data_IF_398237868022
#
_entry.id   IF_398237868022
#
_cell.length_a   1.000
_cell.length_b   1.000
_cell.length_c   1.000
_cell.angle_alpha   90.00
_cell.angle_beta   90.00
_cell.angle_gamma   90.00
#
_symmetry.space_group_name_H-M   'P 1'
#
loop_
_entity.id
_entity.type
_entity.pdbx_description
1 polymer ?
#
# COMPACT_ATOMS: atom_id res chain seq x y z
N UNK A 1 52.56 0.08 -23.68
CA UNK A 1 51.05 0.32 -23.53
C UNK A 1 50.89 -0.83 -22.32
N UNK A 2 51.16 -0.54 -21.15
CA UNK A 2 50.53 -1.39 -19.95
C UNK A 2 49.46 -2.34 -19.83
N UNK A 3 49.23 -3.34 -19.81
CA UNK A 3 47.96 -3.64 -19.27
C UNK A 3 47.47 -3.56 -17.46
N UNK A 4 48.80 -3.08 -16.62
CA UNK A 4 48.84 -3.17 -15.29
C UNK A 4 48.08 -2.38 -14.60
N UNK A 5 47.21 -0.92 -14.99
CA UNK A 5 46.38 -0.28 -14.25
C UNK A 5 45.76 -0.27 -13.59
N UNK A 6 44.67 -1.54 -14.56
CA UNK A 6 43.18 -1.72 -13.89
C UNK A 6 42.93 -2.64 -12.39
N UNK A 7 44.33 -3.44 -12.26
CA UNK A 7 44.38 -4.19 -11.07
C UNK A 7 45.03 -3.52 -10.24
N UNK A 8 45.98 -2.34 -10.49
CA UNK A 8 46.50 -1.83 -8.91
C UNK A 8 45.90 -0.98 -8.28
N UNK A 9 44.58 -0.56 -8.74
CA UNK A 9 43.86 0.19 -7.96
C UNK A 9 43.15 -0.03 -7.40
N UNK A 10 42.50 -1.61 -7.60
CA UNK A 10 41.43 -2.38 -6.55
C UNK A 10 42.34 -3.14 -5.53
N UNK A 11 43.57 -3.10 -5.62
CA UNK A 11 44.32 -3.96 -4.66
C UNK A 11 45.22 -2.78 -3.72
N UNK A 12 44.95 -1.18 -3.87
CA UNK A 12 45.44 -0.13 -3.14
C UNK A 12 44.04 0.31 -2.21
N UNK A 13 42.64 -0.04 -2.67
CA UNK A 13 41.42 0.12 -1.80
C UNK A 13 41.23 -0.40 -0.72
N UNK A 14 41.89 -2.27 -0.52
CA UNK A 14 41.12 -2.77 0.45
C UNK A 14 42.15 -2.77 1.76
N UNK A 15 43.34 -1.67 1.56
CA UNK A 15 44.10 -1.35 2.68
C UNK A 15 43.32 -0.14 3.90
N UNK A 16 42.66 0.45 2.73
CA UNK A 16 41.86 2.05 3.28
C UNK A 16 41.47 2.22 5.06
N UNK A 17 40.38 1.32 5.21
CA UNK A 17 39.97 0.90 6.64
C UNK A 17 39.73 -0.30 7.23
N UNK A 18 39.89 -0.20 8.94
CA UNK A 18 39.53 -1.26 9.29
C UNK A 18 38.63 -2.67 9.00
N UNK A 19 38.73 -3.61 9.36
CA UNK A 19 38.35 -4.70 9.04
C UNK A 19 36.62 -4.26 9.89
N UNK A 20 35.74 -4.59 10.08
CA UNK A 20 34.74 -4.18 10.96
C UNK A 20 34.48 -4.87 12.49
N UNK A 21 35.23 -6.29 12.07
CA UNK A 21 35.16 -7.31 13.41
C UNK A 21 36.59 -6.50 14.22
N UNK A 22 37.66 -5.91 13.68
CA UNK A 22 38.61 -5.58 14.66
C UNK A 22 38.20 -4.16 15.12
N UNK A 23 37.02 -3.15 15.03
CA UNK A 23 36.45 -2.46 15.52
C UNK A 23 35.97 -2.44 17.06
N UNK A 24 35.88 -1.84 17.78
CA UNK A 24 35.89 -1.61 19.69
C UNK A 24 34.15 -1.74 19.15
N UNK A 25 33.71 -1.41 18.31
CA UNK A 25 32.07 -1.19 18.76
C UNK A 25 31.62 -1.21 16.87
N UNK A 26 31.40 -2.52 16.78
CA UNK A 26 30.74 -2.66 14.91
C UNK A 26 29.43 -2.81 14.99
N UNK A 27 28.74 -2.29 15.91
CA UNK A 27 27.25 -2.13 16.03
C UNK A 27 26.76 -0.94 15.91
N UNK A 28 27.49 -0.27 16.36
CA UNK A 28 27.27 1.91 16.18
C UNK A 28 27.57 1.68 14.77
N UNK A 29 28.39 1.05 13.40
CA UNK A 29 28.92 1.19 12.57
C UNK A 29 27.70 0.56 11.37
N UNK A 30 27.09 -0.47 12.22
CA UNK A 30 25.75 -1.37 10.93
C UNK A 30 24.71 -0.34 11.24
N UNK A 31 24.43 0.17 12.56
CA UNK A 31 23.46 1.16 12.88
C UNK A 31 23.37 2.45 12.09
N UNK A 32 24.62 2.89 11.69
CA UNK A 32 24.69 4.23 11.27
C UNK A 32 24.99 4.05 9.76
N UNK A 33 25.73 2.70 9.32
CA UNK A 33 25.40 2.33 7.52
C UNK A 33 23.97 2.16 7.23
N UNK A 34 22.73 1.30 8.34
CA UNK A 34 21.55 1.22 7.92
C UNK A 34 20.77 2.66 8.06
N UNK A 35 20.83 3.38 9.05
CA UNK A 35 20.05 4.46 8.75
C UNK A 35 20.39 5.93 7.65
N UNK A 36 21.99 5.61 6.81
CA UNK A 36 22.43 6.33 5.88
C UNK A 36 21.79 5.70 4.25
N UNK A 37 21.32 4.35 4.91
CA UNK A 37 20.62 3.35 3.34
C UNK A 37 19.23 3.78 3.30
N UNK A 38 18.97 4.49 4.55
CA UNK A 38 17.33 4.53 4.37
C UNK A 38 17.02 6.03 3.96
N UNK A 39 18.08 6.80 4.06
CA UNK A 39 18.29 8.08 3.62
C UNK A 39 19.06 9.10 2.03
N UNK A 40 19.36 7.41 1.14
CA UNK A 40 20.53 7.54 0.12
C UNK A 40 19.67 6.86 -1.16
N UNK A 41 20.00 7.55 -2.28
CA UNK A 41 19.24 6.68 -3.37
C UNK A 41 20.56 6.58 -4.55
N UNK A 42 20.38 5.69 -5.59
CA UNK A 42 21.28 5.30 -6.94
C UNK A 42 23.00 5.49 -6.47
N UNK A 43 23.39 5.89 -7.01
CA UNK A 43 24.85 5.86 -6.88
C UNK A 43 25.51 5.90 -5.67
N UNK A 44 24.77 6.79 -4.81
CA UNK A 44 24.95 6.56 -3.14
C UNK A 44 25.03 5.26 -2.51
N UNK A 45 24.02 4.57 -2.50
CA UNK A 45 23.80 3.72 -2.22
C UNK A 45 24.61 2.42 -3.01
N UNK A 46 25.22 2.42 -4.26
CA UNK A 46 26.15 1.65 -4.72
C UNK A 46 27.58 1.39 -3.81
N UNK A 47 27.37 3.05 -3.73
CA UNK A 47 29.31 3.25 -2.79
C UNK A 47 29.13 2.47 -1.41
N UNK A 48 27.78 3.07 -1.12
CA UNK A 48 27.64 2.46 0.18
C UNK A 48 27.71 0.86 0.57
N UNK A 49 27.29 0.37 -0.25
CA UNK A 49 27.16 -1.37 -0.31
C UNK A 49 28.21 -2.04 -0.61
N UNK A 50 29.49 -1.32 -1.42
CA UNK A 50 30.95 -1.10 -1.66
C UNK A 50 31.68 -1.36 -0.33
N UNK A 51 31.45 -0.14 0.23
CA UNK A 51 31.86 0.00 1.09
C UNK A 51 31.70 -1.35 2.38
N UNK A 52 30.37 -1.43 2.79
CA UNK A 52 30.09 -2.73 3.41
C UNK A 52 30.53 -3.53 3.66
N UNK A 53 31.01 -4.40 1.92
CA UNK A 53 31.62 -5.14 1.18
C UNK A 53 33.39 -5.17 2.12
N UNK A 54 33.75 -4.08 1.60
CA UNK A 54 35.30 -3.81 1.87
C UNK A 54 35.45 -4.17 3.67
N UNK A 55 35.03 -3.58 4.06
CA UNK A 55 34.83 -3.88 5.76
C UNK A 55 34.65 -4.99 6.22
N UNK A 56 34.12 -5.84 5.68
CA UNK A 56 33.29 -7.39 5.49
C UNK A 56 31.98 -7.33 6.60
N UNK A 57 31.32 -6.51 6.46
CA UNK A 57 29.33 -6.38 7.32
C UNK A 57 29.59 -7.66 6.94
N UNK A 58 29.36 -8.29 5.64
CA UNK A 58 28.16 -10.05 5.17
C UNK A 58 28.97 -10.82 6.27
N UNK A 59 29.78 -11.08 6.27
CA UNK A 59 30.55 -11.96 7.16
C UNK A 59 30.07 -11.93 9.03
N UNK A 60 29.43 -10.89 9.06
CA UNK A 60 29.78 -10.47 10.47
C UNK A 60 27.92 -10.71 10.54
N UNK A 61 27.17 -10.23 9.93
CA UNK A 61 25.98 -10.25 10.14
C UNK A 61 25.18 -11.42 9.56
N UNK A 62 25.78 -12.53 8.69
CA UNK A 62 24.96 -13.81 8.70
C UNK A 62 25.25 -14.53 9.74
N UNK A 63 26.30 -14.18 11.06
CA UNK A 63 26.44 -14.58 12.48
C UNK A 63 25.54 -14.02 13.55
N UNK A 64 25.43 -13.26 13.11
CA UNK A 64 24.58 -12.35 13.58
C UNK A 64 22.21 -12.80 13.46
N UNK A 65 22.50 -13.42 12.71
CA UNK A 65 21.33 -13.97 12.31
C UNK A 65 20.94 -14.98 13.80
N UNK A 66 21.86 -15.78 13.98
CA UNK A 66 21.93 -16.96 14.92
C UNK A 66 21.82 -15.84 16.72
N UNK A 67 21.90 -15.28 16.54
CA UNK A 67 21.66 -14.15 18.30
C UNK A 67 20.27 -14.13 18.63
N UNK A 68 20.30 -14.65 19.98
CA UNK A 68 19.64 -14.94 21.35
C UNK A 68 18.93 -13.31 21.66
N UNK A 69 20.07 -12.34 21.15
CA UNK A 69 19.12 -10.85 20.93
C UNK A 69 18.29 -10.44 20.12
N UNK A 70 17.03 -9.62 20.08
CA UNK A 70 16.40 -9.53 19.43
C UNK A 70 17.09 -8.30 18.48
N UNK A 71 17.35 -7.62 19.07
CA UNK A 71 17.83 -6.07 18.25
C UNK A 71 18.99 -6.16 17.66
N UNK A 72 19.61 -7.40 17.72
CA UNK A 72 20.99 -8.19 16.83
C UNK A 72 20.64 -8.56 15.56
N UNK A 73 19.61 -9.55 15.86
CA UNK A 73 19.30 -10.28 14.87
C UNK A 73 18.22 -9.50 14.28
N UNK A 74 17.38 -8.59 14.78
CA UNK A 74 16.75 -7.34 13.61
C UNK A 74 17.86 -6.57 12.79
N UNK A 75 18.74 -6.29 13.56
CA UNK A 75 19.72 -5.21 13.09
C UNK A 75 20.48 -5.93 11.76
N UNK A 76 21.22 -7.41 12.01
CA UNK A 76 21.41 -8.81 10.85
C UNK A 76 20.58 -8.49 9.35
N UNK A 77 19.12 -8.86 9.93
CA UNK A 77 17.89 -9.00 8.58
C UNK A 77 17.76 -7.59 7.95
N UNK A 78 17.99 -6.18 8.56
CA UNK A 78 17.77 -4.95 7.97
C UNK A 78 19.01 -5.09 6.91
N UNK A 79 20.44 -5.09 8.05
CA UNK A 79 21.53 -5.02 7.00
C UNK A 79 21.38 -6.20 5.67
N UNK A 80 21.37 -6.97 5.90
CA UNK A 80 21.16 -8.44 4.88
C UNK A 80 20.18 -7.24 3.70
N UNK A 81 18.90 -7.80 3.86
CA UNK A 81 17.78 -6.43 3.12
C UNK A 81 18.78 -5.51 2.25
N UNK A 82 19.40 -4.45 3.20
CA UNK A 82 19.93 -3.35 2.74
C UNK A 82 20.93 -3.63 1.72
N UNK A 83 21.67 -4.44 2.08
CA UNK A 83 22.99 -5.06 1.28
C UNK A 83 22.46 -5.53 0.00
N UNK A 84 21.18 -6.14 -0.26
CA UNK A 84 20.55 -7.25 -1.44
C UNK A 84 21.53 -8.44 -1.38
N UNK A 85 21.87 -9.26 -0.09
CA UNK A 85 23.32 -10.16 0.21
C UNK A 85 22.16 -11.02 -0.36
N UNK A 86 22.70 -11.87 -1.50
CA UNK A 86 21.89 -12.97 -2.08
C UNK A 86 22.34 -14.54 -1.30
N UNK A 87 23.23 -14.53 -0.93
CA UNK A 87 23.81 -15.59 -0.13
C UNK A 87 22.88 -15.68 1.33
N UNK A 88 22.40 -14.59 1.94
CA UNK A 88 22.27 -14.26 2.89
C UNK A 88 20.68 -14.76 2.74
N UNK A 89 20.13 -14.77 1.47
CA UNK A 89 18.48 -15.15 1.66
C UNK A 89 17.94 -15.99 2.47
N UNK A 90 19.08 -17.44 2.19
CA UNK A 90 18.61 -18.93 2.49
C UNK A 90 18.46 -18.68 4.59
N UNK A 91 19.25 -18.12 5.01
CA UNK A 91 19.65 -18.03 6.04
C UNK A 91 18.37 -17.17 6.72
N UNK A 92 17.60 -16.15 5.76
CA UNK A 92 16.73 -15.11 6.37
C UNK A 92 15.17 -16.02 6.24
N UNK A 93 15.22 -16.73 5.05
CA UNK A 93 13.87 -17.24 4.69
C UNK A 93 12.96 -17.34 5.71
N UNK A 94 13.61 -18.89 6.55
CA UNK A 94 13.26 -19.72 7.52
C UNK A 94 12.70 -18.64 8.82
N UNK A 95 13.31 -17.42 9.06
CA UNK A 95 12.46 -16.48 10.26
C UNK A 95 11.66 -15.73 9.33
N UNK A 96 11.14 -15.64 8.40
CA UNK A 96 10.10 -15.04 8.10
C UNK A 96 8.22 -15.96 8.93
N UNK A 97 8.79 -17.55 9.59
CA UNK A 97 8.13 -17.89 10.31
C UNK A 97 8.41 -17.81 11.87
N UNK A 98 9.17 -17.12 11.74
CA UNK A 98 9.67 -16.26 13.32
C UNK A 98 8.81 -16.34 14.41
N UNK A 99 8.33 -16.63 15.36
CA UNK A 99 7.28 -16.78 16.47
C UNK A 99 6.67 -14.93 16.86
N UNK A 100 7.95 -14.41 16.80
CA UNK A 100 8.34 -12.78 16.87
C UNK A 100 7.45 -11.95 15.68
N UNK A 101 6.41 -11.36 15.97
CA UNK A 101 5.91 -10.50 14.77
C UNK A 101 6.81 -9.97 14.21
N UNK A 102 7.75 -8.72 15.11
CA UNK A 102 8.27 -8.37 14.23
C UNK A 102 9.66 -8.56 13.44
N UNK A 103 10.36 -10.00 14.52
CA UNK A 103 11.00 -10.49 13.39
C UNK A 103 10.83 -11.04 12.39
N UNK A 104 9.38 -11.74 11.77
CA UNK A 104 8.62 -12.28 10.78
C UNK A 104 8.49 -11.09 9.93
N UNK A 105 8.32 -10.29 10.30
CA UNK A 105 8.02 -8.89 9.32
C UNK A 105 9.26 -8.48 8.40
N UNK A 106 10.26 -8.32 9.59
CA UNK A 106 11.52 -7.67 9.04
C UNK A 106 12.46 -8.57 8.49
N UNK A 107 12.34 -10.11 8.38
CA UNK A 107 12.50 -10.94 7.47
C UNK A 107 12.17 -10.75 6.20
N UNK A 108 10.81 -10.89 6.15
CA UNK A 108 9.98 -10.82 4.66
C UNK A 108 10.36 -9.31 3.99
N UNK A 109 10.11 -8.25 4.61
CA UNK A 109 10.85 -7.47 3.99
C UNK A 109 12.67 -7.31 3.72
N UNK A 110 13.14 -7.91 4.25
CA UNK A 110 14.25 -8.42 3.65
C UNK A 110 14.58 -9.13 2.90
N UNK A 111 13.91 -10.05 2.52
CA UNK A 111 13.69 -11.34 1.53
C UNK A 111 13.30 -10.24 0.33
N UNK A 112 11.82 -9.68 0.13
CA UNK A 112 11.51 -8.81 -0.95
C UNK A 112 12.77 -7.69 -1.19
N UNK A 113 13.48 -7.08 -0.27
CA UNK A 113 15.11 -6.07 -0.80
C UNK A 113 15.80 -6.77 -1.62
N UNK A 114 16.54 -8.38 -1.02
CA UNK A 114 17.18 -9.21 -1.55
C UNK A 114 17.16 -9.75 -3.49
N UNK A 115 15.75 -10.06 -2.92
CA UNK A 115 14.96 -11.05 -3.96
C UNK A 115 13.82 -11.33 -4.19
N UNK A 116 13.07 -10.02 -5.09
CA UNK A 116 11.68 -9.75 -5.30
C UNK A 116 11.14 -10.93 -5.79
N UNK A 117 11.56 -11.70 -6.73
CA UNK A 117 10.78 -12.69 -7.44
C UNK A 117 10.62 -13.56 -6.68
N UNK A 118 12.10 -14.24 -6.25
CA UNK A 118 11.95 -15.77 -5.25
C UNK A 118 11.38 -15.41 -4.27
N UNK A 119 11.09 -14.06 -3.39
CA UNK A 119 10.50 -13.38 -2.18
C UNK A 119 9.15 -13.49 -2.47
N UNK A 120 8.23 -13.33 -3.22
CA UNK A 120 6.85 -13.25 -3.84
C UNK A 120 6.93 -14.73 -4.40
N UNK A 121 7.24 -15.31 -4.98
CA UNK A 121 7.23 -17.04 -4.94
C UNK A 121 7.14 -17.72 -3.75
N UNK A 122 8.23 -17.96 -3.36
CA UNK A 122 8.02 -18.26 -2.16
C UNK A 122 7.29 -17.76 -0.40
N UNK A 123 6.92 -16.44 -0.59
CA UNK A 123 6.61 -15.85 0.69
C UNK A 123 5.48 -15.33 0.67
N UNK A 124 5.21 -15.05 -0.37
CA UNK A 124 4.13 -14.17 -0.06
C UNK A 124 2.69 -14.54 0.89
N UNK A 125 2.28 -16.13 0.69
CA UNK A 125 1.68 -16.15 0.86
C UNK A 125 1.29 -15.98 2.78
N UNK A 126 2.41 -15.44 3.09
CA UNK A 126 3.00 -15.36 4.46
C UNK A 126 1.55 -13.77 4.54
N UNK A 127 1.56 -13.21 3.67
CA UNK A 127 0.44 -11.76 4.19
C UNK A 127 -0.71 -12.30 4.32
N UNK A 128 -1.07 -13.64 3.98
CA UNK A 128 -2.57 -14.41 4.43
C UNK A 128 -2.45 -14.91 5.40
N UNK A 129 -1.61 -15.93 5.87
CA UNK A 129 -1.31 -16.32 7.23
C UNK A 129 -1.07 -15.76 8.23
N UNK A 130 -0.34 -14.55 8.03
CA UNK A 130 0.26 -13.85 8.85
C UNK A 130 -0.97 -12.68 9.48
N UNK A 131 -1.54 -13.30 10.68
CA UNK A 131 -2.60 -12.15 10.82
C UNK A 131 -2.04 -10.85 12.15
N UNK A 132 -0.65 -11.23 12.94
CA UNK A 132 -0.18 -10.40 13.58
C UNK A 132 0.65 -9.06 12.98
N UNK A 133 0.82 -9.20 11.56
CA UNK A 133 1.45 -8.53 10.45
C UNK A 133 0.41 -7.26 10.71
N UNK A 134 1.10 -5.75 11.27
CA UNK A 134 0.22 -4.67 10.32
C UNK A 134 0.04 -4.77 9.23
N UNK A 135 -1.07 -4.45 8.60
CA UNK A 135 -1.53 -4.12 7.08
C UNK A 135 -0.58 -3.13 6.66
N UNK A 136 -0.89 -1.98 7.52
CA UNK A 136 -0.13 -0.84 6.92
C UNK A 136 1.21 -1.52 6.47
N UNK A 137 2.11 -1.75 7.44
CA UNK A 137 3.46 -2.71 6.88
C UNK A 137 3.39 -3.27 6.03
N UNK A 138 2.65 -3.95 5.76
CA UNK A 138 2.34 -5.22 4.41
C UNK A 138 2.61 -4.09 3.12
N UNK A 139 1.53 -3.44 3.40
CA UNK A 139 1.07 -2.02 2.19
C UNK A 139 2.57 -1.20 2.13
N UNK A 140 2.80 -0.95 3.11
CA UNK A 140 4.35 -0.23 2.72
C UNK A 140 5.48 -0.89 1.72
N UNK A 141 5.66 -2.53 1.84
CA UNK A 141 6.28 -3.13 0.84
C UNK A 141 5.73 -3.35 -0.45
N UNK A 142 4.66 -3.51 -0.05
CA UNK A 142 3.82 -4.08 -1.47
C UNK A 142 3.97 -2.74 -2.45
N UNK A 143 3.78 -1.47 -2.04
CA UNK A 143 4.17 -0.24 -2.62
C UNK A 143 5.01 0.42 -3.48
N UNK A 144 5.98 -0.93 -2.78
CA UNK A 144 7.41 -0.44 -3.03
C UNK A 144 8.05 -1.78 -4.53
N UNK A 145 7.32 -2.59 -4.61
CA UNK A 145 7.65 -3.52 -5.83
C UNK A 145 6.89 -3.11 -6.99
N UNK A 146 7.41 -2.99 -8.00
CA UNK A 146 7.08 -2.78 -9.40
C UNK A 146 5.87 -3.53 -9.51
N UNK A 147 4.58 -2.71 -10.01
CA UNK A 147 3.61 -3.68 -10.31
C UNK A 147 3.74 -4.99 -11.90
N UNK A 148 4.59 -4.89 -12.11
CA UNK A 148 4.30 -5.51 -13.28
C UNK A 148 5.02 -7.06 -12.70
N UNK A 149 5.86 -7.29 -11.70
CA UNK A 149 6.43 -7.82 -10.49
C UNK A 149 5.15 -8.62 -9.94
N UNK A 150 4.26 -7.47 -9.61
CA UNK A 150 3.43 -8.34 -8.39
C UNK A 150 2.29 -8.66 -8.42
N UNK A 151 1.38 -7.86 -9.57
CA UNK A 151 -0.01 -7.92 -10.10
C UNK A 151 -0.37 -9.62 -10.62
N UNK A 152 0.42 -10.56 -11.12
CA UNK A 152 0.10 -12.02 -10.85
C UNK A 152 0.18 -13.02 -10.02
N UNK A 153 1.31 -12.77 -8.73
CA UNK A 153 1.08 -13.76 -7.80
C UNK A 153 0.46 -12.92 -6.96
N UNK A 154 0.02 -11.75 -6.76
CA UNK A 154 -0.97 -11.08 -5.94
C UNK A 154 -2.70 -11.68 -6.02
N UNK A 155 -2.72 -11.76 -7.42
CA UNK A 155 -4.04 -11.74 -8.02
C UNK A 155 -4.34 -13.26 -7.58
N UNK A 156 -3.76 -14.13 -8.05
CA UNK A 156 -3.51 -15.58 -7.90
C UNK A 156 -3.92 -15.66 -6.43
N UNK A 157 -3.31 -15.14 -5.25
CA UNK A 157 -3.32 -15.85 -3.97
C UNK A 157 -4.71 -15.07 -3.39
N UNK A 158 -4.84 -13.91 -3.73
CA UNK A 158 -6.24 -13.40 -3.49
C UNK A 158 -7.52 -14.21 -3.99
N UNK A 159 -7.68 -14.74 -5.28
CA UNK A 159 -8.10 -15.75 -6.37
C UNK A 159 -8.23 -17.43 -4.90
N UNK A 160 -7.08 -18.21 -4.86
CA UNK A 160 -6.88 -18.92 -4.40
C UNK A 160 -7.63 -18.78 -2.57
N UNK A 161 -7.27 -17.38 -1.87
CA UNK A 161 -8.06 -17.30 -0.85
C UNK A 161 -9.12 -17.41 -1.06
N UNK A 162 -9.96 -16.44 -1.97
CA UNK A 162 -11.01 -16.42 -2.27
C UNK A 162 -12.05 -17.86 -2.03
N UNK A 163 -11.59 -19.07 -3.64
CA UNK A 163 -11.95 -20.59 -3.79
C UNK A 163 -11.57 -21.52 -2.33
N UNK A 164 -10.98 -21.14 -1.31
CA UNK A 164 -10.67 -21.45 -0.05
C UNK A 164 -11.91 -20.98 1.03
N UNK A 165 -12.68 -20.06 0.85
CA UNK A 165 -12.91 -19.68 1.76
C UNK A 165 -12.56 -19.11 2.90
N UNK A 166 -11.46 -18.63 2.79
CA UNK A 166 -10.57 -17.46 3.84
C UNK A 166 -12.07 -16.94 4.80
N UNK A 167 -11.95 -16.48 5.84
CA UNK A 167 -12.16 -15.77 7.26
C UNK A 167 -12.42 -14.00 6.20
N UNK A 168 -13.55 -13.49 6.42
CA UNK A 168 -14.14 -12.74 6.12
C UNK A 168 -13.47 -10.91 6.06
N UNK A 169 -12.53 -11.13 7.44
CA UNK A 169 -11.83 -9.54 7.81
C UNK A 169 -9.95 -10.34 7.26
N UNK A 170 -9.74 -11.43 7.32
CA UNK A 170 -8.48 -11.28 6.38
C UNK A 170 -8.73 -11.55 4.75
N UNK A 171 -9.68 -11.94 4.54
CA UNK A 171 -10.45 -11.92 2.77
C UNK A 171 -10.06 -10.43 2.60
N UNK A 172 -11.16 -9.83 3.42
CA UNK A 172 -11.14 -7.76 3.36
C UNK A 172 -9.91 -7.34 3.11
N UNK A 173 -8.43 -7.67 4.17
CA UNK A 173 -7.53 -7.45 4.13
C UNK A 173 -6.62 -7.56 2.68
N UNK A 174 -6.80 -8.96 2.24
CA UNK A 174 -5.79 -9.09 1.61
C UNK A 174 -6.67 -8.64 -0.11
N UNK A 175 -7.87 -8.26 -0.46
CA UNK A 175 -8.49 -7.91 -1.46
C UNK A 175 -7.48 -5.88 -1.19
N UNK A 176 -7.90 -5.36 -0.23
CA UNK A 176 -7.22 -4.48 -0.10
C UNK A 176 -5.54 -4.17 -0.65
N UNK A 177 -5.14 -5.26 -0.57
CA UNK A 177 -3.85 -5.06 -1.33
C UNK A 177 -3.88 -4.77 -2.61
N UNK A 178 -4.51 -5.77 -3.44
CA UNK A 178 -5.08 -5.45 -4.92
C UNK A 178 -4.88 -3.48 -5.56
N UNK A 179 -4.91 -2.78 -4.36
CA UNK A 179 -4.52 -1.52 -4.85
C UNK A 179 -3.18 -1.41 -5.48
N UNK A 180 -1.91 -2.51 -5.22
CA UNK A 180 -1.12 -2.22 -5.59
C UNK A 180 -0.56 -3.33 -6.87
N UNK A 181 -1.54 -3.84 -7.25
CA UNK A 181 -1.86 -4.49 -8.80
C UNK A 181 -1.92 -3.42 -9.71
N UNK A 182 -1.89 -3.77 -11.15
CA UNK A 182 -2.11 -3.43 -11.77
C UNK A 182 -3.49 -3.64 -11.77
N UNK A 183 -4.74 -2.32 -12.40
CA UNK A 183 -6.07 -2.60 -12.14
C UNK A 183 -6.50 -3.21 -13.43
N UNK A 184 -5.98 -3.33 -14.22
CA UNK A 184 -6.39 -4.16 -15.41
C UNK A 184 -6.54 -5.75 -14.87
N UNK A 185 -5.44 -5.82 -14.19
CA UNK A 185 -5.18 -7.60 -13.55
C UNK A 185 -5.86 -7.62 -12.28
N UNK A 186 -6.22 -6.64 -11.62
CA UNK A 186 -7.28 -7.18 -10.38
C UNK A 186 -8.62 -6.81 -10.72
N UNK A 187 -9.24 -6.62 -11.99
CA UNK A 187 -10.24 -6.14 -12.12
C UNK A 187 -11.27 -7.22 -12.78
N UNK A 188 -10.94 -8.32 -12.83
CA UNK A 188 -11.25 -9.87 -13.29
C UNK A 188 -11.08 -10.15 -11.79
N UNK A 189 -10.78 -10.18 -11.21
CA UNK A 189 -10.60 -10.66 -10.02
C UNK A 189 -11.64 -9.79 -8.94
N UNK A 190 -11.48 -8.62 -8.96
CA UNK A 190 -12.45 -8.20 -7.85
C UNK A 190 -13.98 -8.14 -8.40
N UNK A 191 -14.13 -8.40 -9.69
CA UNK A 191 -15.96 -8.38 -10.58
C UNK A 191 -15.98 -9.63 -10.43
N UNK A 192 -15.51 -11.17 -10.12
CA UNK A 192 -15.67 -11.76 -9.81
C UNK A 192 -16.03 -12.13 -7.86
N UNK A 193 -15.13 -11.56 -7.42
CA UNK A 193 -15.34 -11.61 -6.36
C UNK A 193 -16.60 -10.86 -5.58
N UNK A 194 -16.89 -9.76 -6.04
CA UNK A 194 -17.65 -8.82 -5.93
C UNK A 194 -19.14 -9.10 -5.95
N UNK A 195 -19.45 -9.53 -7.60
CA UNK A 195 -20.40 -10.51 -7.91
C UNK A 195 -20.78 -11.68 -6.98
N UNK A 196 -20.57 -12.67 -6.26
CA UNK A 196 -20.11 -14.06 -6.07
C UNK A 196 -20.57 -13.89 -4.27
N UNK A 197 -19.82 -12.75 -4.26
CA UNK A 197 -19.92 -12.38 -2.39
C UNK A 197 -21.09 -11.95 -1.49
N UNK A 198 -21.64 -12.66 -0.43
CA UNK A 198 -22.31 -11.62 0.43
C UNK A 198 -21.83 -11.34 1.34
N UNK A 199 -20.37 -11.88 1.80
CA UNK A 199 -19.73 -11.33 3.20
C UNK A 199 -19.46 -9.31 2.45
N UNK A 200 -19.79 -8.68 3.64
CA UNK A 200 -19.85 -7.12 3.69
C UNK A 200 -18.61 -6.46 4.26
N UNK A 201 -18.04 -7.18 4.78
CA UNK A 201 -16.53 -6.20 4.84
C UNK A 201 -15.68 -6.62 3.35
N UNK A 202 -15.87 -8.02 2.98
CA UNK A 202 -15.37 -8.54 1.64
C UNK A 202 -15.85 -7.42 0.57
N UNK A 203 -17.69 -6.87 0.54
CA UNK A 203 -18.08 -6.10 0.05
C UNK A 203 -17.69 -4.83 -0.16
N UNK A 204 -17.09 -4.10 1.41
CA UNK A 204 -16.45 -2.93 1.35
C UNK A 204 -15.21 -2.66 0.34
N UNK A 205 -14.26 -4.37 0.49
CA UNK A 205 -13.12 -4.19 0.02
C UNK A 205 -13.21 -3.84 -1.48
N UNK A 206 -13.93 -4.65 -1.76
CA UNK A 206 -14.20 -4.78 -3.45
C UNK A 206 -14.95 -3.57 -3.93
N UNK A 207 -15.60 -2.75 -3.54
CA UNK A 207 -16.39 -1.24 -3.32
C UNK A 207 -15.36 -0.38 -3.81
N UNK A 208 -14.00 -0.69 -3.00
CA UNK A 208 -13.03 0.54 -3.16
C UNK A 208 -12.70 0.43 -3.73
N UNK A 209 -12.01 -1.01 -4.98
CA UNK A 209 -10.88 -1.38 -6.15
C UNK A 209 -11.74 -1.24 -7.19
N UNK A 210 -13.24 -1.44 -7.01
CA UNK A 210 -14.16 -1.71 -7.84
C UNK A 210 -13.56 -1.19 -9.71
N UNK A 211 -13.67 -1.86 -10.42
CA UNK A 211 -13.45 -0.62 -11.88
C UNK A 211 -14.18 -0.03 -12.16
N UNK A 212 -14.19 1.42 -12.24
CA UNK A 212 -15.12 2.53 -13.15
C UNK A 212 -15.57 2.39 -14.62
N UNK A 213 -14.78 1.56 -14.90
CA UNK A 213 -15.16 1.19 -16.61
C UNK A 213 -15.94 -0.54 -17.00
N UNK A 214 -16.44 -0.47 -15.64
CA UNK A 214 -17.75 -1.93 -15.75
C UNK A 214 -18.87 -1.65 -15.87
N UNK A 215 -19.57 -1.33 -16.43
CA UNK A 215 -21.25 -0.65 -16.42
C UNK A 215 -22.02 -1.57 -15.95
N UNK A 216 -21.96 -3.20 -16.22
CA UNK A 216 -22.32 -4.64 -16.00
C UNK A 216 -22.45 -4.49 -13.98
N UNK A 217 -21.77 -3.35 -13.43
CA UNK A 217 -21.40 -3.89 -12.08
C UNK A 217 -22.53 -2.78 -11.45
N UNK A 218 -22.56 -1.81 -11.87
CA UNK A 218 -23.65 -0.51 -11.62
C UNK A 218 -25.01 -0.95 -10.76
N UNK A 219 -25.25 -1.81 -11.33
CA UNK A 219 -26.98 -2.16 -10.60
C UNK A 219 -26.47 -2.74 -9.30
N UNK A 220 -25.65 -3.75 -9.60
CA UNK A 220 -25.46 -3.83 -8.14
C UNK A 220 -24.66 -2.34 -7.01
N UNK A 221 -24.03 -2.20 -7.49
CA UNK A 221 -23.21 -0.82 -6.47
C UNK A 221 -24.45 -0.24 -6.37
N UNK A 222 -25.70 0.22 -6.59
CA UNK A 222 -27.16 0.93 -6.65
C UNK A 222 -27.61 0.34 -5.48
N UNK A 223 -27.89 -1.10 -5.90
CA UNK A 223 -29.00 -2.16 -4.74
C UNK A 223 -27.94 -1.34 -3.45
N UNK A 224 -26.94 -1.55 -2.70
CA UNK A 224 -26.06 -1.47 -1.52
C UNK A 224 -26.35 -0.47 -1.15
N UNK A 225 -26.82 1.14 -1.44
CA UNK A 225 -27.02 1.88 -1.20
C UNK A 225 -28.22 1.94 -0.24
N UNK A 226 -29.00 1.17 -0.47
CA UNK A 226 -30.07 0.24 0.53
C UNK A 226 -29.67 -0.24 1.92
N UNK A 227 -28.53 -0.68 1.96
CA UNK A 227 -27.74 -2.16 2.58
C UNK A 227 -27.95 -1.36 4.20
N UNK A 228 -28.46 -2.68 4.89
CA UNK A 228 -28.48 -2.43 6.65
C UNK A 228 -27.36 -1.50 7.12
N UNK A 229 -26.24 -2.40 6.76
CA UNK A 229 -24.70 -1.55 7.37
C UNK A 229 -24.35 -0.31 6.51
N UNK A 230 -24.37 0.73 7.64
CA UNK A 230 -24.28 1.99 7.13
C UNK A 230 -22.88 1.87 5.78
N UNK A 231 -21.92 1.18 6.91
CA UNK A 231 -20.52 1.28 5.89
C UNK A 231 -20.40 0.43 4.69
N UNK A 232 -21.19 -0.04 4.17
CA UNK A 232 -21.37 -0.70 3.12
C UNK A 232 -22.15 0.60 2.02
N UNK A 233 -23.24 1.29 2.76
CA UNK A 233 -23.83 2.59 1.90
C UNK A 233 -23.08 3.21 1.93
N UNK A 234 -22.07 3.67 2.86
CA UNK A 234 -21.31 4.88 2.45
C UNK A 234 -20.09 4.41 1.43
N UNK A 235 -20.04 2.99 1.33
CA UNK A 235 -18.67 3.01 0.19
C UNK A 235 -19.39 2.50 -1.05
N UNK A 236 -20.82 1.95 -1.06
CA UNK A 236 -21.25 1.94 -2.38
C UNK A 236 -22.00 3.75 -2.93
N UNK A 237 -21.97 4.57 -2.19
CA UNK A 237 -22.10 6.39 -2.40
C UNK A 237 -20.36 6.66 -2.90
N UNK A 238 -19.73 6.09 -2.40
CA UNK A 238 -17.97 6.73 -2.76
C UNK A 238 -17.89 5.85 -4.02
N UNK A 239 -18.01 4.72 -3.85
CA UNK A 239 -18.00 4.38 -5.80
C UNK A 239 -19.06 4.77 -6.87
N UNK A 240 -20.39 5.17 -6.14
CA UNK A 240 -20.81 5.90 -7.47
C UNK A 240 -20.77 7.20 -7.92
N UNK A 241 -19.35 7.88 -6.49
CA UNK A 241 -19.11 9.38 -6.81
C UNK A 241 -17.86 8.94 -8.35
N UNK A 242 -17.32 8.06 -8.19
CA UNK A 242 -16.30 7.78 -9.08
C UNK A 242 -16.86 7.47 -10.36
N UNK A 243 -17.88 6.73 -10.44
CA UNK A 243 -18.68 6.56 -12.20
C UNK A 243 -19.37 7.82 -12.70
N UNK A 244 -19.68 8.78 -11.88
CA UNK A 244 -19.85 10.32 -12.66
C UNK A 244 -21.17 10.13 -13.08
N UNK A 245 -22.21 9.24 -12.76
CA UNK A 245 -23.66 9.25 -13.63
C UNK A 245 -24.76 9.68 -13.44
N UNK A 246 -25.27 10.60 -14.25
CA UNK A 246 -26.59 11.63 -13.91
C UNK A 246 -27.43 10.69 -13.12
N UNK A 247 -27.80 9.46 -14.20
CA UNK A 247 -28.68 8.08 -13.48
C UNK A 247 -28.81 7.88 -11.95
N UNK A 248 -27.61 8.24 -11.20
CA UNK A 248 -27.39 8.06 -9.59
C UNK A 248 -28.02 9.12 -9.01
N UNK A 249 -28.90 10.07 -9.49
CA UNK A 249 -28.89 11.23 -8.71
C UNK A 249 -30.21 11.51 -7.90
N UNK A 250 -31.26 10.59 -8.72
CA UNK A 250 -32.52 9.77 -7.69
C UNK A 250 -31.92 9.42 -6.05
N UNK A 251 -30.90 8.43 -6.36
CA UNK A 251 -30.50 7.53 -5.13
C UNK A 251 -29.52 8.28 -4.46
N UNK A 252 -28.91 9.63 -4.87
CA UNK A 252 -27.87 10.26 -4.31
C UNK A 252 -29.05 11.26 -3.03
N UNK A 253 -30.15 11.65 -3.86
CA UNK A 253 -31.31 12.65 -3.18
C UNK A 253 -32.24 11.80 -2.10
N UNK A 254 -31.81 10.35 -2.43
CA UNK A 254 -32.64 9.56 -1.59
C UNK A 254 -31.27 10.05 -0.11
N UNK A 255 -30.43 9.34 -0.15
CA UNK A 255 -28.58 9.33 1.00
C UNK A 255 -28.86 10.39 2.04
N UNK A 256 -29.51 11.77 0.93
CA UNK A 256 -29.59 13.19 1.70
C UNK A 256 -30.28 12.97 2.83
N UNK A 257 -30.97 11.85 3.28
CA UNK A 257 -32.06 11.92 3.92
C UNK A 257 -31.89 10.74 5.22
N UNK A 258 -30.79 9.92 4.65
CA UNK A 258 -29.84 8.98 5.31
C UNK A 258 -29.98 9.24 7.09
N UNK A 259 -30.11 8.27 8.05
CA UNK A 259 -29.99 8.63 9.70
C UNK A 259 -28.42 8.26 9.79
N UNK A 260 -27.53 7.85 8.93
CA UNK A 260 -26.11 8.73 9.19
C UNK A 260 -25.68 9.93 8.78
N UNK A 261 -25.02 10.46 9.37
CA UNK A 261 -24.47 11.79 8.96
C UNK A 261 -23.41 11.68 7.58
N UNK A 262 -22.56 10.55 8.42
CA UNK A 262 -21.48 10.33 7.13
C UNK A 262 -22.09 9.81 5.73
N UNK A 263 -23.60 9.33 5.60
CA UNK A 263 -24.20 9.17 4.58
C UNK A 263 -24.32 10.15 3.36
N UNK A 264 -25.16 11.24 4.44
CA UNK A 264 -26.06 12.44 4.15
C UNK A 264 -24.15 13.18 3.46
N UNK A 265 -23.34 13.69 4.12
CA UNK A 265 -22.18 14.14 3.92
C UNK A 265 -22.04 13.35 2.67
N UNK A 266 -21.45 12.34 2.28
CA UNK A 266 -21.26 11.96 1.33
C UNK A 266 -21.84 12.09 0.08
N UNK A 267 -23.13 11.77 -0.04
CA UNK A 267 -24.05 11.93 -0.41
C UNK A 267 -23.87 13.06 -1.51
N UNK A 268 -24.20 14.35 -0.70
CA UNK A 268 -24.02 15.90 -1.08
C UNK A 268 -22.98 16.39 -1.38
N UNK A 269 -21.76 15.53 -1.08
CA UNK A 269 -20.28 15.17 -1.83
C UNK A 269 -20.61 15.26 -3.49
N UNK A 270 -21.12 14.10 -3.55
CA UNK A 270 -21.31 12.89 -4.62
C UNK A 270 -22.06 13.73 -5.86
N UNK A 271 -23.39 14.72 -4.84
CA UNK A 271 -23.99 15.86 -6.05
C UNK A 271 -23.39 16.75 -6.46
N UNK A 272 -22.75 17.17 -5.26
CA UNK A 272 -21.46 18.19 -6.09
C UNK A 272 -20.88 18.02 -7.17
N UNK A 273 -20.11 16.96 -6.93
CA UNK A 273 -19.49 16.23 -8.17
C UNK A 273 -19.68 15.81 -9.21
N UNK A 274 -20.94 15.77 -9.31
CA UNK A 274 -21.94 15.81 -10.87
C UNK A 274 -21.53 16.85 -11.67
N UNK A 275 -21.41 16.89 -12.80
CA UNK A 275 -21.18 17.75 -14.28
C UNK A 275 -22.36 18.59 -14.05
N UNK A 276 -23.26 18.68 -13.95
CA UNK A 276 -24.77 19.25 -14.12
C UNK A 276 -24.75 20.20 -12.89
N UNK A 277 -24.11 20.41 -11.84
CA UNK A 277 -24.14 21.44 -10.70
C UNK A 277 -22.53 21.99 -10.60
N UNK A 278 -22.04 21.40 -11.73
CA UNK A 278 -20.81 22.36 -11.71
C UNK A 278 -20.80 23.80 -12.22
N UNK A 279 -21.77 23.51 -13.71
CA UNK A 279 -22.59 24.83 -14.39
C UNK A 279 -23.34 25.46 -13.73
N UNK A 280 -24.76 24.81 -13.12
CA UNK A 280 -25.93 25.63 -12.80
C UNK A 280 -25.74 26.17 -11.37
N UNK A 281 -25.14 25.62 -10.87
CA UNK A 281 -24.87 25.83 -9.51
C UNK A 281 -25.53 24.60 -8.54
N UNK A 282 -26.17 24.68 -7.42
CA UNK A 282 -27.04 23.88 -6.17
C UNK A 282 -28.24 24.19 -5.87
N UNK A 283 -28.22 25.57 -5.57
CA UNK A 283 -29.16 26.32 -5.48
C UNK A 283 -31.05 25.78 -6.16
N UNK A 284 -30.78 25.65 -7.29
CA UNK A 284 -32.41 25.27 -8.16
C UNK A 284 -32.24 23.78 -7.19
N UNK A 285 -31.58 22.79 -7.27
CA UNK A 285 -31.77 21.35 -6.87
C UNK A 285 -32.01 21.92 -5.06
N UNK A 286 -31.37 22.74 -4.28
CA UNK A 286 -31.84 22.90 -2.49
C UNK A 286 -33.25 23.51 -2.28
N UNK A 287 -33.66 24.23 -3.63
CA UNK A 287 -34.89 24.92 -2.66
C UNK A 287 -35.83 24.00 -3.67
N UNK A 288 -35.58 22.91 -4.34
CA UNK A 288 -36.83 21.97 -4.43
C UNK A 288 -37.00 20.66 -3.65
N UNK A 289 -36.12 20.67 -2.59
CA UNK A 289 -35.85 19.71 -1.78
C UNK A 289 -36.99 20.07 -0.84
N UNK A 290 -37.73 18.89 -0.25
CA UNK A 290 -38.79 18.82 1.04
C UNK A 290 -37.89 18.68 2.29
N UNK A 291 -36.68 18.24 2.38
CA UNK A 291 -36.14 17.70 3.45
C UNK A 291 -35.39 18.70 4.02
N UNK A 292 -35.49 19.44 5.50
CA UNK A 292 -34.61 20.60 5.81
C UNK A 292 -33.01 19.91 5.86
N UNK A 293 -32.71 18.83 6.46
CA UNK A 293 -31.87 17.90 6.59
C UNK A 293 -30.99 17.97 5.14
N UNK A 294 -31.64 17.65 4.18
CA UNK A 294 -31.06 17.36 3.17
C UNK A 294 -30.25 18.52 2.76
N UNK A 295 -31.69 19.51 2.51
CA UNK A 295 -31.00 21.03 2.26
C UNK A 295 -29.78 21.71 3.27
N UNK A 296 -29.86 21.30 3.88
CA UNK A 296 -28.63 22.16 4.88
C UNK A 296 -27.58 21.32 5.13
N UNK A 297 -27.73 20.01 4.89
CA UNK A 297 -26.32 19.11 4.37
C UNK A 297 -25.25 19.42 2.75
N UNK A 298 -26.37 19.94 2.32
CA UNK A 298 -25.78 20.30 0.73
C UNK A 298 -25.10 21.54 0.50
N UNK A 299 -26.06 22.70 1.46
CA UNK A 299 -25.38 23.73 1.70
C UNK A 299 -24.00 23.47 2.90
N UNK A 300 -24.13 23.07 3.50
CA UNK A 300 -22.94 22.80 4.54
C UNK A 300 -22.13 22.55 3.29
N UNK A 301 -22.08 21.12 2.86
CA UNK A 301 -20.76 20.57 2.18
C UNK A 301 -20.32 21.91 0.92
N UNK A 302 -21.28 22.70 0.11
CA UNK A 302 -21.24 23.69 -0.32
C UNK A 302 -19.94 24.31 -0.41
N UNK A 303 -20.76 24.89 1.25
CA UNK A 303 -19.74 25.94 1.84
C UNK A 303 -18.30 25.69 2.32
N UNK A 304 -18.16 24.41 2.52
CA UNK A 304 -16.88 24.19 2.97
C UNK A 304 -15.93 23.61 1.85
N UNK A 305 -16.50 23.91 0.65
CA UNK A 305 -15.49 23.29 -0.30
C UNK A 305 -15.16 24.50 -1.49
N UNK A 306 -16.49 25.33 -1.10
CA UNK A 306 -15.85 27.39 -1.32
C UNK A 306 -15.17 27.84 -0.56
N UNK A 307 -14.66 27.49 0.88
CA UNK A 307 -14.03 27.96 1.60
C UNK A 307 -12.77 26.77 1.63
N UNK A 308 -12.23 25.96 1.40
CA UNK A 308 -11.18 24.95 0.55
C UNK A 308 -10.85 25.64 -1.05
N UNK A 309 -11.80 26.68 -1.86
CA UNK A 309 -10.98 27.07 -3.03
C UNK A 309 -10.09 28.08 -2.27
N UNK A 310 -10.20 28.48 -1.39
CA UNK A 310 -9.09 29.36 -0.79
C UNK A 310 -7.66 28.44 -1.30
N UNK A 311 -6.99 28.55 -2.79
CA UNK A 311 -5.82 28.68 -2.66
C UNK A 311 -4.99 30.03 -2.90
N UNK A 312 -3.87 30.02 -1.91
CA UNK A 312 -2.81 31.69 -2.61
C UNK A 312 -2.84 32.28 -3.90
N UNK A 313 -3.26 32.93 -4.03
CA UNK A 313 -2.69 33.78 -5.31
C UNK A 313 -1.47 33.53 -5.47
N UNK A 314 -1.09 32.97 -6.90
CA UNK A 314 0.26 32.63 -6.83
C UNK A 314 0.85 33.73 -7.02
N UNK A 315 1.83 33.86 -6.19
CA UNK A 315 2.73 35.50 -5.95
C UNK A 315 3.33 35.53 -7.17
N UNK A 316 2.90 36.84 -8.49
CA UNK A 316 4.07 36.59 -9.82
C UNK A 316 4.83 37.52 -8.90
N UNK A 317 5.65 36.56 -9.02
CA UNK A 317 7.48 37.24 -8.58
C UNK A 317 7.43 38.28 -9.79
N UNK A 318 7.06 39.31 -9.88
CA UNK A 318 7.98 40.57 -11.23
C UNK A 318 9.37 40.44 -11.25
N UNK A 319 10.07 40.34 -12.06
CA UNK A 319 11.25 40.74 -11.95
C UNK A 319 11.59 42.05 -11.93
#
# INVERSE_FOLDING_TARGET
SSPEAGHSEQAAESDLYPELAKLKDPFAVLETWNYLHESLDGEATAGLNRFAKQIGIPDIVHSMLSSLMIDRKLLAINTLGNLGDRDGYDAVAPLVDDRDPIVSYWSWRALVRIDVERALSETLVKIEERTDWSPVFVAEILQRIDSDVLSEPLCRLVLDAYDRELEERQMSRLISYLAFAHIFDSADVITRIFTETDQKEVLIACLRLLPDFEPALRPRVREMIRDHRWEVRLQAISTLSRFHEPDDLPLLLEALDDQEWWIRYRAAGTILDLPEFAENGIEPLVNRLPSNFARDMLRQVAAERSLICFKPKPQTLSR
#
